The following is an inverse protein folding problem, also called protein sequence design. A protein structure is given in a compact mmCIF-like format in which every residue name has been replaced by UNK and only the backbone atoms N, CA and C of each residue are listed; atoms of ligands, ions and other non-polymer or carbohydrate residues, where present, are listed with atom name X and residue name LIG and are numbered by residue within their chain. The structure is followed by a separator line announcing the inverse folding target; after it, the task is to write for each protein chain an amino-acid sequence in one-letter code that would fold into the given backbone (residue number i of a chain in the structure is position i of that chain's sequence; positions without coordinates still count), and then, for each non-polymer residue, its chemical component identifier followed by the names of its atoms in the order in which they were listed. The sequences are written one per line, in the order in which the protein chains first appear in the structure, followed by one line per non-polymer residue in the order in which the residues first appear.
data_IF_318888644845
#
_entry.id   IF_318888644845
#
_cell.length_a   1.000
_cell.length_b   1.000
_cell.length_c   1.000
_cell.angle_alpha   90.00
_cell.angle_beta   90.00
_cell.angle_gamma   90.00
#
_symmetry.space_group_name_H-M   'P 1'
#
loop_
_entity.id
_entity.type
_entity.pdbx_description
1 polymer ?
#
# COMPACT_ATOMS: atom_id res chain seq x y z
N UNK A 1 4.79 -0.05 16.14
CA UNK A 1 4.15 0.64 17.57
C UNK A 1 4.60 -0.34 18.49
N UNK A 2 5.71 0.16 19.76
CA UNK A 2 6.36 -0.56 21.06
C UNK A 2 7.51 -1.21 19.99
N UNK A 3 8.22 -1.42 19.14
CA UNK A 3 9.14 -1.61 18.47
C UNK A 3 9.74 -0.78 17.96
N UNK A 4 9.66 0.66 17.90
CA UNK A 4 10.27 1.96 17.02
C UNK A 4 9.71 1.77 15.53
N UNK A 5 8.64 0.74 14.69
CA UNK A 5 8.77 0.69 13.60
C UNK A 5 7.58 2.22 12.85
N UNK A 6 7.49 3.08 12.29
CA UNK A 6 6.67 3.49 12.59
C UNK A 6 5.44 3.10 11.29
N UNK A 7 4.08 4.17 11.05
CA UNK A 7 3.03 3.57 10.80
C UNK A 7 3.39 2.93 9.47
N UNK A 8 3.81 4.46 8.22
CA UNK A 8 4.32 4.02 7.04
C UNK A 8 5.12 2.54 6.76
N UNK A 9 6.14 2.62 7.52
CA UNK A 9 7.26 0.84 7.72
C UNK A 9 6.47 -0.03 7.51
N UNK A 10 5.29 -0.31 8.62
CA UNK A 10 4.23 -1.74 8.69
C UNK A 10 3.52 -1.79 7.63
N UNK A 11 2.85 -0.20 6.94
CA UNK A 11 1.79 -0.65 5.93
C UNK A 11 2.50 -0.69 4.77
N UNK A 12 4.04 -0.49 4.23
CA UNK A 12 4.31 -0.25 3.45
C UNK A 12 5.22 -2.12 3.47
N UNK A 13 5.27 -2.61 4.68
CA UNK A 13 6.11 -4.24 4.23
C UNK A 13 4.73 -5.07 4.55
N UNK A 14 3.54 -4.73 5.21
CA UNK A 14 2.59 -5.68 4.90
C UNK A 14 1.99 -5.42 3.22
N UNK A 15 2.09 -4.05 2.77
CA UNK A 15 1.41 -4.24 1.37
C UNK A 15 2.21 -4.65 0.35
N UNK A 16 4.03 -4.41 0.23
CA UNK A 16 4.83 -5.26 -0.40
C UNK A 16 5.10 -6.80 -0.15
N UNK A 17 4.43 -7.63 1.14
CA UNK A 17 3.99 -8.87 0.62
C UNK A 17 3.09 -9.25 0.10
N UNK A 18 1.50 -8.80 0.41
CA UNK A 18 0.33 -9.05 0.06
C UNK A 18 0.28 -8.74 -1.28
N UNK A 19 0.90 -7.82 -1.80
CA UNK A 19 0.25 -7.41 -2.84
C UNK A 19 0.65 -8.00 -4.30
N UNK A 20 2.25 -8.69 -4.19
CA UNK A 20 2.70 -10.05 -5.22
C UNK A 20 1.39 -11.03 -5.53
N UNK A 21 0.48 -11.08 -5.15
CA UNK A 21 -0.29 -11.47 -5.29
C UNK A 21 -0.96 -11.36 -6.69
N UNK A 22 -1.69 -12.72 -7.17
CA UNK A 22 -2.79 -12.53 -8.98
C UNK A 22 -3.97 -13.54 -9.05
N UNK A 23 -4.44 -12.93 -9.15
CA UNK A 23 -6.06 -13.58 -9.34
C UNK A 23 -5.77 -14.63 -10.55
N UNK A 24 -5.00 -14.46 -11.92
CA UNK A 24 -4.86 -14.91 -13.41
C UNK A 24 -4.31 -16.42 -12.89
N UNK A 25 -3.47 -16.64 -11.96
CA UNK A 25 -2.66 -17.88 -11.60
C UNK A 25 -2.59 -18.69 -10.15
N UNK A 26 -3.13 -17.58 -8.98
CA UNK A 26 -3.43 -17.81 -7.88
C UNK A 26 -1.51 -17.61 -7.26
N UNK A 27 -1.12 -17.34 -7.92
CA UNK A 27 0.57 -16.98 -7.28
C UNK A 27 0.67 -15.75 -6.67
N UNK A 28 1.99 -15.53 -5.51
CA UNK A 28 1.87 -14.50 -4.79
C UNK A 28 1.00 -14.21 -3.44
N UNK A 29 1.42 -13.11 -2.87
CA UNK A 29 0.38 -13.19 -1.51
C UNK A 29 1.34 -13.08 -0.06
N UNK A 30 1.23 -12.85 0.80
CA UNK A 30 1.77 -12.94 2.29
C UNK A 30 2.20 -14.00 2.48
N UNK A 31 1.39 -15.05 2.62
CA UNK A 31 1.28 -16.80 3.00
C UNK A 31 2.96 -17.25 2.05
N UNK A 32 3.60 -17.40 3.16
CA UNK A 32 4.82 -18.32 3.01
C UNK A 32 5.86 -16.70 3.87
N UNK A 33 5.48 -15.93 3.83
CA UNK A 33 6.54 -14.77 4.52
C UNK A 33 7.97 -14.60 3.51
N UNK A 34 7.66 -14.59 2.32
CA UNK A 34 8.91 -14.84 1.06
C UNK A 34 9.29 -13.86 0.98
N UNK A 35 8.87 -12.83 1.41
CA UNK A 35 9.23 -10.96 1.14
C UNK A 35 10.63 -11.47 1.83
N UNK A 36 11.02 -11.57 2.68
CA UNK A 36 11.87 -11.64 3.19
C UNK A 36 13.42 -12.71 2.69
N UNK A 37 12.76 -13.64 2.01
CA UNK A 37 13.24 -14.30 0.83
C UNK A 37 13.67 -13.63 -0.32
N UNK A 38 14.90 -14.22 -1.15
CA UNK A 38 15.21 -13.75 -2.93
C UNK A 38 14.36 -14.40 -3.34
N UNK A 39 13.46 -13.74 -4.51
CA UNK A 39 14.10 -12.71 -4.74
C UNK A 39 13.85 -11.48 -4.09
N UNK A 40 12.34 -11.48 -3.66
CA UNK A 40 11.57 -10.59 -3.32
C UNK A 40 11.98 -9.45 -2.38
N UNK A 41 13.24 -9.94 -1.68
CA UNK A 41 13.72 -8.96 -1.13
C UNK A 41 14.71 -7.68 -1.79
N UNK A 42 15.52 -8.07 -2.43
CA UNK A 42 15.98 -7.50 -3.15
C UNK A 42 15.54 -6.31 -4.16
N UNK A 43 13.94 -6.46 -4.70
CA UNK A 43 13.58 -5.74 -5.22
C UNK A 43 13.48 -4.29 -5.56
N UNK A 44 13.67 -3.54 -6.17
CA UNK A 44 13.51 -1.98 -6.22
C UNK A 44 12.23 -1.84 -5.21
N UNK A 45 11.05 -1.54 -6.31
CA UNK A 45 9.94 -1.35 -5.71
C UNK A 45 9.67 -1.73 -4.27
N UNK A 46 10.78 -2.95 -3.52
CA UNK A 46 10.48 -3.32 -2.01
C UNK A 46 11.29 -2.15 -1.12
N UNK A 47 12.06 -1.36 -1.64
CA UNK A 47 12.54 -0.61 -1.07
C UNK A 47 14.38 -1.84 0.21
N UNK A 48 14.96 -2.50 -0.49
CA UNK A 48 15.66 -3.45 0.41
C UNK A 48 15.85 -2.53 1.86
N UNK A 49 16.55 -1.45 1.54
CA UNK A 49 17.25 -1.01 2.93
C UNK A 49 16.27 -0.92 4.28
N UNK A 50 14.96 -0.44 3.70
CA UNK A 50 14.04 0.08 4.55
C UNK A 50 13.00 -1.10 4.84
N UNK A 51 13.01 -2.06 3.98
CA UNK A 51 12.38 -3.43 4.41
C UNK A 51 13.32 -4.40 5.31
N UNK A 52 14.59 -3.96 4.74
CA UNK A 52 15.49 -5.50 5.94
C UNK A 52 15.49 -4.76 7.49
N UNK A 53 14.66 -3.52 7.67
CA UNK A 53 14.89 -2.70 9.15
C UNK A 53 13.28 -2.96 9.37
N UNK A 54 13.04 -3.11 9.07
CA UNK A 54 11.66 -3.89 9.07
C UNK A 54 11.17 -4.83 9.52
N UNK A 55 11.89 -6.02 8.73
CA UNK A 55 12.07 -7.25 8.86
C UNK A 55 12.75 -7.78 10.18
N UNK A 56 13.66 -7.11 10.32
CA UNK A 56 14.59 -7.49 11.57
C UNK A 56 13.86 -7.13 12.68
N UNK A 57 13.25 -5.84 12.68
CA UNK A 57 12.43 -5.54 14.14
C UNK A 57 11.21 -6.65 14.21
N UNK A 58 10.68 -6.86 13.06
CA UNK A 58 9.26 -8.02 13.36
C UNK A 58 10.01 -9.28 13.73
N UNK A 59 11.05 -9.31 13.59
CA UNK A 59 12.18 -10.88 13.50
C UNK A 59 12.77 -11.20 14.84
N UNK A 60 12.78 -9.79 15.62
CA UNK A 60 13.08 -9.91 17.16
C UNK A 60 11.72 -10.00 17.39
N UNK A 61 10.99 -9.56 17.54
CA UNK A 61 9.36 -9.06 18.06
C UNK A 61 8.99 -11.13 18.09
N UNK A 62 9.42 -11.82 16.85
CA UNK A 62 8.51 -13.18 16.94
C UNK A 62 9.96 -14.40 17.70
N UNK A 63 10.43 -13.77 17.27
CA UNK A 63 11.95 -14.62 18.49
C UNK A 63 11.75 -14.48 20.09
N UNK A 64 11.27 -13.23 20.88
CA UNK A 64 10.76 -13.26 21.75
C UNK A 64 9.26 -13.53 22.04
N UNK A 65 8.28 -13.12 21.63
CA UNK A 65 7.04 -13.86 21.14
C UNK A 65 7.27 -14.95 21.61
N UNK A 66 7.82 -15.77 20.67
CA UNK A 66 8.09 -17.57 20.43
C UNK A 66 8.60 -18.19 21.62
N UNK A 67 9.70 -17.33 22.08
CA UNK A 67 10.61 -18.10 23.35
C UNK A 67 10.06 -17.75 24.52
N UNK A 68 8.94 -17.26 24.76
CA UNK A 68 8.15 -16.43 25.99
C UNK A 68 7.02 -17.43 25.80
N UNK A 69 6.93 -18.16 24.79
CA UNK A 69 5.45 -19.26 24.98
C UNK A 69 5.74 -20.62 25.64
N UNK A 70 4.99 -20.73 26.24
CA UNK A 70 4.92 -22.48 26.77
C UNK A 70 3.58 -23.56 26.03
N UNK A 71 4.47 -24.81 25.51
CA UNK A 71 3.89 -25.38 24.92
C UNK A 71 4.16 -24.93 23.14
N UNK A 72 3.25 -25.46 22.28
CA UNK A 72 3.22 -25.29 21.01
C UNK A 72 2.83 -23.78 20.08
N UNK A 73 2.01 -23.18 21.04
CA UNK A 73 2.09 -21.60 20.71
C UNK A 73 3.24 -20.92 19.55
N UNK A 74 3.17 -20.72 18.66
CA UNK A 74 4.01 -19.80 18.08
C UNK A 74 3.46 -18.64 16.76
N UNK A 75 4.04 -17.77 16.45
CA UNK A 75 3.85 -17.19 15.31
C UNK A 75 3.96 -17.08 14.19
N UNK A 76 3.99 -17.26 12.88
CA UNK A 76 5.17 -16.89 12.17
C UNK A 76 5.92 -15.43 11.60
N UNK A 77 6.31 -15.37 11.03
CA UNK A 77 6.67 -14.18 10.40
C UNK A 77 5.82 -13.39 9.62
N UNK A 78 5.58 -14.30 8.69
CA UNK A 78 4.35 -13.98 7.54
C UNK A 78 2.63 -13.57 8.20
N UNK A 79 2.69 -14.39 9.67
CA UNK A 79 1.21 -13.19 10.08
C UNK A 79 1.85 -11.96 10.58
N UNK A 80 2.76 -12.23 11.19
CA UNK A 80 3.75 -10.79 12.13
C UNK A 80 3.40 -9.74 10.88
N UNK A 81 3.99 -9.74 9.66
CA UNK A 81 4.32 -9.04 8.68
C UNK A 81 2.95 -8.24 8.49
N UNK A 82 1.37 -9.16 8.46
CA UNK A 82 0.02 -8.70 7.62
C UNK A 82 -0.79 -7.95 9.59
N UNK A 83 -0.17 -9.06 10.36
CA UNK A 83 -0.46 -8.03 11.84
C UNK A 83 -0.06 -6.38 12.33
N UNK A 84 0.89 -6.60 11.75
CA UNK A 84 1.82 -5.11 11.84
C UNK A 84 1.22 -4.24 11.04
N UNK A 85 0.70 -4.68 9.90
CA UNK A 85 0.02 -3.67 9.26
C UNK A 85 -1.25 -3.35 9.48
N UNK A 86 -2.04 -4.26 10.38
CA UNK A 86 -3.28 -4.42 10.39
C UNK A 86 -2.97 -3.37 11.96
N UNK A 87 -2.14 -3.17 12.72
CA UNK A 87 -2.02 -2.51 13.71
C UNK A 87 -1.60 -0.75 13.40
N UNK A 88 -1.13 -0.85 12.40
CA UNK A 88 -0.48 0.48 12.19
C UNK A 88 -1.72 1.10 11.54
N UNK A 89 -2.79 0.45 10.89
CA UNK A 89 -4.18 1.19 10.13
C UNK A 89 -5.11 1.39 11.40
N UNK A 90 -5.07 0.37 12.15
CA UNK A 90 -5.73 1.23 13.03
C UNK A 90 -5.09 2.32 14.13
N UNK A 91 -3.85 2.54 14.24
CA UNK A 91 -3.07 3.18 14.84
C UNK A 91 -3.40 4.86 13.99
N UNK A 92 -3.56 4.74 12.28
CA UNK A 92 -3.65 5.77 11.91
C UNK A 92 -5.06 6.22 11.84
N UNK A 93 -6.20 5.33 11.89
CA UNK A 93 -7.42 5.45 12.14
C UNK A 93 -7.68 6.61 13.10
N UNK A 94 -7.08 5.85 14.20
CA UNK A 94 -7.45 6.28 15.69
C UNK A 94 -6.38 7.70 15.35
N UNK A 95 -5.59 8.22 15.01
CA UNK A 95 -4.84 9.73 14.89
C UNK A 95 -6.18 10.41 14.06
N UNK A 96 -6.67 9.79 13.15
CA UNK A 96 -7.99 10.51 12.29
C UNK A 96 -9.52 10.77 13.24
N UNK A 97 -9.34 10.32 14.51
CA UNK A 97 -10.33 10.21 15.37
C UNK A 97 -11.43 9.08 15.40
N UNK A 98 -10.90 8.07 14.66
CA UNK A 98 -12.08 6.49 14.58
C UNK A 98 -11.11 5.45 15.34
N UNK A 99 -12.31 5.19 16.20
CA UNK A 99 -11.72 3.80 16.80
C UNK A 99 -12.23 2.69 15.64
N UNK A 100 -11.48 1.59 14.88
CA UNK A 100 -11.26 0.75 13.99
C UNK A 100 -10.96 -0.91 14.22
N UNK A 101 -11.71 -1.98 14.13
CA UNK A 101 -10.41 -2.90 14.33
C UNK A 101 -10.31 -3.66 13.16
N UNK A 102 -9.19 -3.82 12.43
CA UNK A 102 -8.81 -4.74 11.10
C UNK A 102 -9.23 -6.11 11.21
N UNK A 103 -10.12 -6.39 10.55
CA UNK A 103 -9.77 -8.14 10.44
C UNK A 103 -8.18 -8.83 10.29
N UNK A 104 -8.45 -9.72 11.05
CA UNK A 104 -6.92 -10.36 11.44
C UNK A 104 -7.46 -11.82 11.21
N UNK A 105 -6.69 -12.85 10.60
CA UNK A 105 -6.89 -14.29 10.46
C UNK A 105 -5.51 -15.06 10.43
N UNK A 106 -5.29 -15.62 11.73
CA UNK A 106 -4.11 -16.23 11.78
C UNK A 106 -3.81 -17.71 10.94
N UNK A 107 -2.47 -17.99 10.76
CA UNK A 107 -2.19 -19.50 10.19
C UNK A 107 -1.26 -19.32 9.24
N UNK A 108 -1.04 -17.99 8.44
CA UNK A 108 0.85 -18.03 7.32
C UNK A 108 1.27 -19.11 8.05
N UNK A 109 2.26 -19.40 7.30
CA UNK A 109 3.20 -20.05 7.43
C UNK A 109 4.65 -19.52 6.44
N UNK A 110 5.87 -19.89 7.48
CA UNK A 110 7.29 -18.90 7.06
C UNK A 110 7.80 -19.91 6.08
N UNK A 111 7.60 -19.98 4.74
CA UNK A 111 9.00 -20.95 4.12
C UNK A 111 10.18 -20.73 3.71
N UNK A 112 10.60 -21.74 3.72
CA UNK A 112 12.44 -21.52 3.71
C UNK A 112 13.21 -21.02 1.80
N UNK A 113 14.04 -20.53 2.11
CA UNK A 113 14.73 -20.52 0.33
C UNK A 113 14.55 -21.54 -0.59
N UNK A 114 14.68 -22.64 0.55
CA UNK A 114 15.15 -23.42 -0.42
C UNK A 114 13.50 -24.33 -1.31
N UNK A 115 12.59 -23.90 -0.13
CA UNK A 115 10.85 -23.97 -1.17
C UNK A 115 10.51 -22.60 -2.13
N UNK A 116 11.68 -22.09 -2.30
CA UNK A 116 11.15 -20.99 -3.26
C UNK A 116 12.47 -20.94 -4.55
N UNK A 117 11.52 -21.42 -5.86
CA UNK A 117 12.32 -21.07 -6.77
C UNK A 117 12.51 -19.53 -7.39
N UNK A 118 13.37 -19.00 -7.31
CA UNK A 118 13.76 -17.82 -7.50
C UNK A 118 13.49 -17.03 -8.74
N UNK A 119 13.82 -18.14 -9.96
CA UNK A 119 13.40 -17.91 -11.00
C UNK A 119 12.36 -17.89 -11.51
N UNK A 120 11.36 -17.94 -11.19
CA UNK A 120 9.99 -18.58 -10.81
C UNK A 120 8.84 -17.34 -10.68
N UNK A 121 9.75 -16.71 -9.06
CA UNK A 121 9.09 -15.43 -8.40
C UNK A 121 9.98 -14.26 -9.32
N UNK A 122 10.33 -14.45 -10.15
CA UNK A 122 10.82 -13.10 -10.88
C UNK A 122 9.83 -12.94 -11.80
N UNK A 123 8.90 -13.24 -12.09
CA UNK A 123 7.52 -12.46 -13.20
C UNK A 123 6.47 -12.10 -12.29
N UNK A 124 6.94 -12.18 -10.65
CA UNK A 124 5.94 -11.44 -9.65
C UNK A 124 6.34 -10.17 -9.38
N UNK A 125 7.48 -9.48 -9.80
CA UNK A 125 8.34 -8.77 -9.50
C UNK A 125 7.39 -7.45 -10.47
N UNK A 126 6.76 -6.58 -9.72
CA UNK A 126 6.40 -5.50 -10.40
C UNK A 126 7.09 -4.00 -10.95
N UNK A 127 6.81 -3.95 -12.05
CA UNK A 127 7.31 -3.25 -13.09
C UNK A 127 7.28 -1.96 -13.07
N UNK A 128 5.71 -1.87 -12.31
CA UNK A 128 5.01 -0.69 -11.85
C UNK A 128 4.31 -0.90 -10.77
N UNK A 129 3.91 -0.10 -9.57
CA UNK A 129 2.95 -1.08 -8.68
C UNK A 129 2.47 0.90 -8.25
N UNK A 130 1.25 1.12 -8.96
CA UNK A 130 0.24 2.34 -8.55
C UNK A 130 0.04 2.50 -7.04
N UNK A 131 -0.47 1.79 -6.29
CA UNK A 131 -0.47 1.83 -5.17
C UNK A 131 0.84 2.26 -4.08
N UNK A 132 1.74 1.81 -4.70
CA UNK A 132 3.04 2.50 -4.43
C UNK A 132 3.77 3.64 -4.75
N UNK A 133 3.22 4.39 -5.50
CA UNK A 133 3.41 5.60 -6.83
C UNK A 133 4.61 4.98 -7.79
N UNK A 134 4.79 3.78 -7.97
CA UNK A 134 6.22 3.56 -8.26
C UNK A 134 6.46 3.07 -9.68
N UNK A 135 7.38 2.87 -10.32
CA UNK A 135 7.56 2.79 -11.92
C UNK A 135 8.41 2.37 -12.22
N UNK A 136 9.56 1.07 -13.03
CA UNK A 136 10.86 0.85 -13.04
C UNK A 136 10.94 1.08 -14.62
N UNK A 137 12.16 1.24 -15.35
CA UNK A 137 12.62 1.34 -16.48
C UNK A 137 11.62 0.41 -17.02
N UNK A 138 11.41 -0.66 -17.12
CA UNK A 138 10.73 -2.51 -17.63
C UNK A 138 9.40 -2.09 -17.54
N UNK A 139 8.59 -0.74 -17.24
CA UNK A 139 7.14 -0.96 -17.37
C UNK A 139 7.00 -0.42 -18.74
N UNK A 140 8.19 -0.10 -19.44
CA UNK A 140 7.90 0.52 -20.98
C UNK A 140 6.84 1.79 -21.14
N UNK A 141 6.19 1.69 -22.27
CA UNK A 141 5.60 3.13 -22.55
C UNK A 141 3.84 3.15 -22.11
N UNK A 142 3.52 2.10 -21.82
CA UNK A 142 2.49 2.37 -21.00
C UNK A 142 1.82 3.05 -20.10
N UNK A 143 1.06 3.97 -20.22
CA UNK A 143 0.39 4.88 -19.36
C UNK A 143 0.30 3.90 -17.72
N UNK A 144 0.85 4.38 -16.71
CA UNK A 144 0.72 4.20 -15.53
C UNK A 144 -0.02 4.36 -15.11
N UNK A 145 -1.56 4.79 -15.24
CA UNK A 145 -3.05 4.70 -14.54
C UNK A 145 -3.54 3.01 -15.52
N UNK A 146 -3.31 2.90 -16.47
CA UNK A 146 -3.63 1.45 -16.81
C UNK A 146 -3.04 0.64 -16.51
N UNK A 147 -1.15 0.22 -16.18
CA UNK A 147 -0.95 -0.50 -15.34
C UNK A 147 -1.10 -0.63 -14.12
N UNK A 148 -1.75 0.72 -13.39
CA UNK A 148 -2.68 0.49 -11.85
C UNK A 148 -3.87 -0.01 -12.22
N UNK A 149 -4.99 -0.21 -13.08
CA UNK A 149 -5.79 -0.56 -13.85
C UNK A 149 -5.94 -2.42 -13.75
N UNK A 150 -4.75 -2.40 -14.51
CA UNK A 150 -3.83 -3.86 -14.21
C UNK A 150 -4.18 -4.65 -13.14
N UNK A 151 -3.21 -3.67 -12.43
CA UNK A 151 -2.62 -4.53 -11.09
C UNK A 151 -4.10 -4.44 -9.99
N UNK A 152 -4.98 -3.66 -10.12
CA UNK A 152 -5.90 -3.85 -9.15
C UNK A 152 -6.82 -5.38 -9.83
N UNK A 153 -6.60 -5.37 -11.06
CA UNK A 153 -7.55 -6.87 -12.07
C UNK A 153 -7.14 -7.64 -10.69
N UNK A 154 -5.71 -8.11 -11.37
CA UNK A 154 -4.66 -9.06 -10.87
C UNK A 154 -4.69 -9.46 -9.21
N UNK A 155 -5.50 -8.19 -8.13
CA UNK A 155 -5.67 -8.19 -6.74
C UNK A 155 -7.52 -8.30 -6.67
N UNK A 156 -8.33 -8.80 -7.88
CA UNK A 156 -9.86 -8.37 -7.38
C UNK A 156 -10.38 -7.21 -6.81
N UNK A 157 -9.40 -6.31 -7.14
CA UNK A 157 -10.20 -4.89 -6.89
C UNK A 157 -11.62 -4.21 -7.94
N UNK A 158 -12.32 -3.84 -7.39
CA UNK A 158 -13.06 -3.10 -8.20
C UNK A 158 -12.63 -1.77 -7.97
N UNK A 159 -13.66 -0.94 -9.17
CA UNK A 159 -12.60 0.55 -9.30
C UNK A 159 -12.91 1.72 -7.89
N UNK A 160 -14.45 1.39 -6.69
CA UNK A 160 -14.19 1.87 -5.61
C UNK A 160 -13.27 1.28 -4.40
N UNK A 161 -13.20 -0.18 -4.36
CA UNK A 161 -11.69 -0.85 -3.38
C UNK A 161 -10.54 -0.18 -4.44
N UNK A 162 -10.07 0.07 -5.21
CA UNK A 162 -9.18 0.68 -5.99
C UNK A 162 -8.87 2.23 -5.52
N UNK A 163 -9.80 3.08 -5.81
CA UNK A 163 -9.55 4.13 -5.10
C UNK A 163 -9.37 4.42 -3.64
N UNK A 164 -10.06 3.48 -3.11
CA UNK A 164 -9.62 3.85 -1.53
C UNK A 164 -8.93 3.70 -1.04
N UNK A 165 -7.92 2.61 -1.65
CA UNK A 165 -6.83 1.89 -1.17
C UNK A 165 -5.49 2.98 -1.99
N UNK A 166 -5.94 3.57 -3.07
CA UNK A 166 -5.15 4.58 -3.60
C UNK A 166 -5.08 5.94 -2.14
N UNK A 167 -5.89 6.37 -2.07
CA UNK A 167 -6.01 7.63 -1.59
C UNK A 167 -5.22 7.29 0.18
N UNK A 168 -5.99 6.05 0.54
CA UNK A 168 -5.72 5.83 2.02
C UNK A 168 -3.80 5.68 2.26
N UNK A 169 -3.14 4.70 1.32
CA UNK A 169 -1.79 4.32 1.00
C UNK A 169 -1.21 5.69 0.93
N UNK A 170 -1.29 6.79 0.06
CA UNK A 170 -0.78 7.97 -0.21
C UNK A 170 -0.85 8.87 0.88
N UNK A 171 -2.09 9.01 2.09
CA UNK A 171 -1.88 9.33 3.37
C UNK A 171 -1.19 8.53 4.46
N UNK A 172 -0.74 7.87 4.12
CA UNK A 172 0.11 6.57 5.03
C UNK A 172 1.40 6.51 4.74
N UNK A 173 1.62 7.24 3.59
CA UNK A 173 3.15 7.03 3.27
C UNK A 173 3.48 6.08 2.65
N UNK A 174 3.40 5.56 2.07
CA UNK A 174 3.55 4.03 1.65
C UNK A 174 3.81 3.92 0.14
N UNK A 175 4.52 5.06 -0.29
CA UNK A 175 4.98 5.15 -1.38
C UNK A 175 6.46 4.44 -1.49
N UNK A 176 6.75 4.04 -2.39
CA UNK A 176 8.42 3.15 -2.67
C UNK A 176 9.51 4.26 -2.23
N UNK A 177 10.49 4.01 -1.59
CA UNK A 177 11.64 4.90 -1.50
C UNK A 177 10.79 6.45 -0.77
N UNK A 178 9.86 6.37 -0.29
CA UNK A 178 9.68 7.43 0.57
C UNK A 178 8.99 8.48 -0.51
N UNK A 179 8.67 8.55 -1.23
CA UNK A 179 8.60 9.41 -2.44
C UNK A 179 7.25 10.67 -1.76
N UNK A 180 7.46 11.84 -2.43
CA UNK A 180 5.88 12.57 -1.74
C UNK A 180 5.19 12.48 -3.34
N UNK A 181 5.30 11.36 -4.28
CA UNK A 181 3.78 11.89 -4.95
C UNK A 181 3.05 11.71 -4.58
N UNK A 182 1.76 12.59 -4.53
CA UNK A 182 0.40 11.92 -4.07
C UNK A 182 0.12 12.22 -3.00
N UNK A 183 1.07 12.83 -1.71
CA UNK A 183 0.77 12.97 -0.49
C UNK A 183 0.14 13.94 -0.69
N UNK A 184 -1.35 14.02 -0.97
CA UNK A 184 -1.51 15.49 -0.86
C UNK A 184 -2.41 15.44 1.13
N UNK A 185 -1.44 15.58 1.54
CA UNK A 185 -1.80 15.98 3.35
C UNK A 185 -0.55 16.29 3.58
N UNK A 186 -1.11 17.55 5.39
CA UNK A 186 -0.06 18.00 5.93
C UNK A 186 0.42 16.81 7.24
N UNK A 187 -0.69 16.24 7.13
CA UNK A 187 -0.70 15.19 8.41
C UNK A 187 -0.57 13.66 7.70
N UNK A 188 0.47 13.22 7.43
CA UNK A 188 1.40 12.43 6.93
C UNK A 188 1.13 11.14 8.03
N UNK A 189 0.55 9.95 7.89
CA UNK A 189 0.28 8.92 8.65
C UNK A 189 -0.93 8.74 9.29
N UNK A 190 -1.89 9.45 9.17
CA UNK A 190 -3.33 9.80 9.38
C UNK A 190 -4.32 9.62 8.66
N UNK A 191 -5.01 8.60 8.91
CA UNK A 191 -5.83 7.64 7.51
C UNK A 191 -7.34 8.67 7.29
N UNK A 192 -7.18 9.72 6.49
CA UNK A 192 -7.95 10.98 5.98
C UNK A 192 -8.06 10.76 4.49
N UNK A 193 -9.39 11.36 4.60
CA UNK A 193 -10.12 12.08 3.09
C UNK A 193 -8.70 12.80 2.38
N UNK A 194 -7.66 13.47 2.68
CA UNK A 194 -7.28 14.32 2.38
C UNK A 194 -6.41 14.69 1.20
N UNK A 195 -5.93 12.86 0.47
CA UNK A 195 -5.84 12.83 -1.11
C UNK A 195 -6.88 13.40 -1.84
N UNK A 196 -8.10 12.77 -1.62
CA UNK A 196 -9.42 13.46 -2.83
C UNK A 196 -9.88 14.82 -2.08
N UNK A 197 -9.67 15.37 -1.50
CA UNK A 197 -9.98 16.62 -0.64
C UNK A 197 -9.28 17.51 -1.16
N UNK A 198 -8.28 17.25 -1.75
CA UNK A 198 -6.68 17.90 -1.80
C UNK A 198 -6.79 18.22 -3.59
N UNK A 199 -7.19 16.69 -4.06
CA UNK A 199 -7.08 16.45 -5.38
C UNK A 199 -8.03 16.76 -5.75
N UNK A 200 -9.34 17.38 -5.53
CA UNK A 200 -10.35 17.47 -6.49
C UNK A 200 -10.70 19.24 -6.12
N UNK A 201 -9.41 19.72 -5.28
CA UNK A 201 -9.76 21.66 -4.78
C UNK A 201 -9.59 22.59 -6.25
N UNK A 202 -10.51 22.89 -6.79
CA UNK A 202 -10.44 23.55 -7.88
C UNK A 202 -9.59 24.78 -7.91
N UNK A 203 -9.19 25.40 -6.69
CA UNK A 203 -8.00 26.43 -6.68
C UNK A 203 -6.41 25.74 -6.65
N UNK A 204 -6.03 24.60 -6.78
CA UNK A 204 -4.77 23.97 -7.44
C UNK A 204 -4.95 23.80 -8.86
N UNK A 205 -4.09 24.17 -9.38
CA UNK A 205 -3.94 23.71 -10.99
C UNK A 205 -2.79 22.83 -11.39
N UNK A 206 -2.92 21.85 -11.95
CA UNK A 206 -2.28 20.61 -12.18
C UNK A 206 -1.37 21.17 -13.85
N UNK A 207 0.07 20.97 -13.25
CA UNK A 207 0.37 21.15 -14.92
C UNK A 207 1.94 20.01 -15.23
N UNK A 208 2.34 19.43 -16.12
CA UNK A 208 3.63 18.22 -15.96
C UNK A 208 4.56 19.03 -15.60
N UNK A 209 5.65 18.95 -15.17
CA UNK A 209 7.02 19.18 -14.62
C UNK A 209 7.63 19.03 -16.10
N UNK A 210 8.85 19.80 -15.97
CA UNK A 210 9.61 20.09 -17.03
C UNK A 210 10.85 19.33 -16.77
N UNK A 211 10.86 18.43 -15.73
CA UNK A 211 12.24 17.69 -15.40
C UNK A 211 11.33 16.53 -15.65
N UNK A 212 10.18 16.18 -15.49
CA UNK A 212 9.99 14.86 -15.27
C UNK A 212 8.34 14.81 -16.17
N UNK A 213 8.06 14.34 -17.33
CA UNK A 213 6.69 14.13 -18.02
C UNK A 213 5.63 13.32 -17.54
N UNK A 214 6.03 12.51 -16.19
CA UNK A 214 5.29 11.55 -16.03
C UNK A 214 4.84 12.09 -14.40
N UNK A 215 5.45 13.42 -13.95
CA UNK A 215 5.20 14.00 -13.08
C UNK A 215 4.22 15.37 -12.90
N UNK A 216 3.60 16.25 -12.08
CA UNK A 216 2.53 16.65 -12.29
C UNK A 216 3.03 17.44 -10.66
N UNK A 217 2.45 19.42 -11.32
CA UNK A 217 3.00 19.93 -10.30
C UNK A 217 1.90 20.41 -10.10
N UNK A 218 1.08 20.80 -8.56
CA UNK A 218 0.14 21.20 -8.35
C UNK A 218 0.14 22.27 -7.71
N UNK A 219 -0.02 23.62 -8.32
CA UNK A 219 0.29 25.05 -7.94
C UNK A 219 -1.25 25.82 -7.25
N UNK A 220 -0.99 26.85 -6.61
CA UNK A 220 -2.00 27.58 -6.01
C UNK A 220 -2.22 28.41 -7.36
N UNK A 221 -4.06 28.52 -7.77
CA UNK A 221 -3.86 29.03 -8.82
C UNK A 221 -3.80 30.60 -9.14
N UNK A 222 -4.18 31.18 -7.63
CA UNK A 222 -3.75 32.62 -7.59
C UNK A 222 -2.05 32.92 -7.27
N UNK A 223 -1.81 32.59 -6.41
CA UNK A 223 -0.24 33.25 -6.15
C UNK A 223 0.73 31.94 -6.83
N UNK A 224 0.63 30.86 -7.80
CA UNK A 224 1.20 29.97 -8.34
C UNK A 224 2.53 29.26 -7.64
N UNK A 225 2.17 29.42 -6.15
CA UNK A 225 3.05 28.52 -5.04
C UNK A 225 2.80 27.05 -5.24
N UNK A 226 3.50 26.50 -5.38
CA UNK A 226 3.84 24.97 -5.23
C UNK A 226 3.40 24.38 -4.07
N UNK A 227 2.15 23.80 -3.98
CA UNK A 227 1.61 22.75 -3.21
C UNK A 227 1.65 21.83 -3.37
N UNK A 228 1.72 20.99 -4.32
CA UNK A 228 1.71 19.30 -4.51
C UNK A 228 2.62 18.87 -5.24
N UNK A 229 2.78 17.33 -5.32
CA UNK A 229 3.08 16.76 -6.80
C UNK A 229 2.10 15.29 -6.80
N UNK A 230 2.47 14.84 -8.28
CA UNK A 230 1.45 14.14 -8.24
C UNK A 230 2.04 12.92 -9.46
N UNK A 231 1.51 11.93 -9.93
CA UNK A 231 1.94 11.58 -11.03
C UNK A 231 0.67 10.75 -11.49
N UNK A 232 0.53 10.51 -13.05
CA UNK A 232 -0.44 10.11 -13.64
C UNK A 232 -1.25 9.00 -13.10
N UNK A 233 -0.71 8.15 -11.82
CA UNK A 233 -1.51 7.63 -10.74
C UNK A 233 -2.62 8.25 -10.24
N UNK A 234 -1.77 9.38 -9.86
CA UNK A 234 -2.32 10.13 -8.89
C UNK A 234 -3.69 10.77 -9.77
N UNK A 235 -3.36 11.48 -10.25
CA UNK A 235 -4.55 12.27 -11.26
C UNK A 235 -5.20 11.84 -12.16
N UNK A 236 -5.25 10.98 -12.01
CA UNK A 236 -5.99 9.42 -13.02
C UNK A 236 -7.63 10.10 -12.73
N UNK A 237 -7.15 10.22 -10.65
CA UNK A 237 -8.58 10.13 -9.67
C UNK A 237 -9.32 11.66 -10.20
N UNK A 238 -8.65 12.53 -10.87
CA UNK A 238 -9.34 13.62 -10.70
C UNK A 238 -9.78 14.15 -12.25
N UNK A 239 -8.94 12.99 -13.33
CA UNK A 239 -9.80 12.87 -14.65
C UNK A 239 -10.34 12.23 -15.26
N UNK A 240 -10.43 10.92 -14.81
CA UNK A 240 -11.53 9.85 -15.45
C UNK A 240 -12.85 10.21 -14.45
N UNK A 241 -13.62 10.54 -15.87
CA UNK A 241 -15.05 10.33 -15.65
C UNK A 241 -15.23 9.52 -14.14
N UNK A 242 -15.63 8.43 -14.72
CA UNK A 242 -15.88 7.41 -13.36
C UNK A 242 -14.79 7.44 -12.03
N UNK A 243 -13.46 7.45 -12.31
CA UNK A 243 -12.93 7.27 -11.05
C UNK A 243 -12.92 9.08 -10.19
N UNK A 244 -13.58 9.69 -11.05
CA UNK A 244 -14.42 10.86 -10.53
C UNK A 244 -15.02 11.32 -9.58
N UNK A 245 -16.13 10.40 -10.27
CA UNK A 245 -17.20 10.74 -9.46
C UNK A 245 -17.00 9.86 -8.30
N UNK A 246 -16.17 8.64 -8.13
CA UNK A 246 -15.65 7.92 -7.18
C UNK A 246 -15.41 8.58 -6.07
N UNK A 247 -14.14 9.83 -6.35
CA UNK A 247 -13.24 10.44 -5.52
C UNK A 247 -14.28 11.69 -4.60
N UNK A 248 -15.47 12.35 -5.64
CA UNK A 248 -16.14 12.71 -5.18
C UNK A 248 -16.80 12.42 -3.93
N UNK A 249 -17.34 11.06 -4.18
CA UNK A 249 -17.61 10.18 -2.75
C UNK A 249 -17.13 10.20 -1.23
N UNK A 250 -15.54 10.15 -1.69
CA UNK A 250 -14.65 10.76 -0.48
C UNK A 250 -14.35 11.79 -0.39
N UNK A 251 -14.50 12.72 -1.17
CA UNK A 251 -13.89 13.95 -0.68
C UNK A 251 -15.17 14.95 0.04
N UNK A 252 -16.37 14.08 -0.07
CA UNK A 252 -17.42 14.68 0.93
C UNK A 252 -17.64 14.78 2.16
N UNK A 253 -17.78 16.07 2.61
CA UNK A 253 -17.65 16.65 4.07
C UNK A 253 -18.03 15.75 5.42
N UNK A 254 -18.97 14.46 4.75
CA UNK A 254 -19.63 13.65 5.97
C UNK A 254 -18.69 12.42 5.24
N UNK A 255 -17.51 11.98 4.47
CA UNK A 255 -17.03 10.70 3.78
C UNK A 255 -16.31 9.91 4.84
N UNK A 256 -15.53 10.70 5.65
CA UNK A 256 -14.51 10.41 6.52
C UNK A 256 -14.65 9.06 7.41
N UNK A 257 -15.18 8.91 7.72
CA UNK A 257 -15.88 7.40 8.63
C UNK A 257 -16.46 6.25 7.35
N UNK A 258 -16.88 6.27 6.15
CA UNK A 258 -17.21 5.52 5.13
C UNK A 258 -15.67 5.36 4.46
N UNK A 259 -15.12 6.06 4.32
CA UNK A 259 -13.71 6.28 4.07
C UNK A 259 -12.48 5.12 4.62
N UNK A 260 -12.65 5.37 6.03
CA UNK A 260 -12.34 4.76 6.67
C UNK A 260 -12.57 2.77 7.01
N UNK A 261 -13.89 2.96 6.98
CA UNK A 261 -14.38 1.50 6.59
C UNK A 261 -14.02 0.88 5.38
N UNK A 262 -14.41 1.43 4.02
CA UNK A 262 -14.22 1.03 2.85
C UNK A 262 -12.42 0.89 2.73
N UNK A 263 -11.65 1.43 3.09
CA UNK A 263 -9.91 1.02 3.30
C UNK A 263 -9.66 0.25 4.18
N UNK A 264 -10.52 -0.13 5.11
CA UNK A 264 -10.05 -1.27 6.31
C UNK A 264 -10.74 -2.78 5.64
N UNK A 265 -12.17 -2.53 4.66
CA UNK A 265 -12.48 -3.60 4.20
C UNK A 265 -11.62 -3.96 2.76
N UNK A 266 -11.07 -3.30 1.94
CA UNK A 266 -10.21 -3.52 0.92
C UNK A 266 -8.79 -3.72 1.71
N UNK A 267 -8.50 -3.08 2.33
CA UNK A 267 -6.83 -3.34 2.75
C UNK A 267 -7.17 -5.11 3.96
N UNK A 268 -8.16 -5.43 4.15
CA UNK A 268 -8.19 -6.94 4.57
C UNK A 268 -8.71 -7.64 3.63
N UNK A 269 -9.10 -7.69 2.49
CA UNK A 269 -9.37 -7.81 1.01
C UNK A 269 -8.08 -8.31 1.07
N UNK A 270 -7.50 -7.29 0.85
CA UNK A 270 -6.01 -7.82 0.09
C UNK A 270 -4.75 -8.90 0.38
N UNK A 271 -5.09 -8.37 1.88
CA UNK A 271 -4.19 -9.36 2.96
C UNK A 271 -4.44 -10.52 2.79
N UNK A 272 -5.64 -11.39 2.65
CA UNK A 272 -6.72 -12.68 2.69
C UNK A 272 -6.65 -12.93 1.46
N UNK A 273 -6.45 -12.56 0.32
CA UNK A 273 -6.14 -13.09 -1.04
C UNK A 273 -5.87 -14.41 -1.51
N UNK A 274 -4.59 -14.79 -0.77
CA UNK A 274 -3.85 -16.14 -1.02
C UNK A 274 -4.18 -17.07 0.32
N UNK A 275 -5.42 -16.94 0.88
CA UNK A 275 -5.60 -17.83 2.34
C UNK A 275 -6.90 -18.77 1.99
N UNK A 276 -6.68 -19.41 0.62
CA UNK A 276 -7.10 -20.58 0.47
C UNK A 276 -7.59 -21.74 1.35
N UNK A 277 -6.92 -21.88 2.70
CA UNK A 277 -7.09 -22.27 3.21
C UNK A 277 -8.39 -22.75 4.50
N UNK A 278 -8.48 -21.15 4.10
CA UNK A 278 -9.80 -20.59 4.58
C UNK A 278 -11.12 -20.46 4.29
N UNK A 279 -11.62 -21.36 3.00
CA UNK A 279 -12.56 -21.10 2.26
C UNK A 279 -13.30 -22.54 2.00
#
# INVERSE_FOLDING_TARGET
LGAGLSIAQLVTTAWASAVTFRESDKRGGANGGRLRLAPQRDWEVNAPEDLAGALRALESIQAEFNGAQKGDKRVSLADLIVLGGCAAIEEAARKAGHDVRVPFSPGRADATQEQTDADSFAVLEPTADGFRNFRSERAGSRPAEELLVERAQQLTLSAPEMTVLVGGLRALGANTGRSSLGVFTDRPETLTTDFFVNLLDMATEWRPSEDDPDVFLGRDRTTGARKWQGSRVDLVFGYNSQLRAIAEVYAGADAQAKFVADFVAAWAKVMELDRFELA
#
